data_IF_002802421260
#
_entry.id   IF_002802421260
#
_cell.length_a   1.000
_cell.length_b   1.000
_cell.length_c   1.000
_cell.angle_alpha   90.00
_cell.angle_beta   90.00
_cell.angle_gamma   90.00
#
_symmetry.space_group_name_H-M   'P 1'
#
loop_
_entity.id
_entity.type
_entity.pdbx_description
1 polymer ?
#
# COMPACT_ATOMS: atom_id res chain seq x y z
N UNK A 1 -10.28 9.16 27.95
CA UNK A 1 -10.88 8.56 27.73
C UNK A 1 -10.64 7.40 26.38
N UNK A 2 -10.97 6.18 27.21
CA UNK A 2 -10.70 4.69 26.63
C UNK A 2 -11.66 4.55 25.43
N UNK A 3 -11.38 4.53 24.00
CA UNK A 3 -11.99 4.45 23.16
C UNK A 3 -11.90 2.37 22.60
N UNK A 4 -12.97 1.93 22.55
CA UNK A 4 -12.94 0.57 21.98
C UNK A 4 -12.84 0.70 20.69
N UNK A 5 -11.84 -0.39 20.11
CA UNK A 5 -11.14 -0.91 18.73
C UNK A 5 -11.34 -2.35 18.71
N UNK A 6 -12.51 -2.76 17.52
CA UNK A 6 -12.80 -4.21 17.22
C UNK A 6 -11.47 -4.26 15.72
N UNK A 7 -11.08 -5.89 16.15
CA UNK A 7 -9.79 -6.42 15.40
C UNK A 7 -10.19 -7.83 15.36
N UNK A 8 -9.73 -8.39 13.83
CA UNK A 8 -10.09 -9.42 13.78
C UNK A 8 -9.15 -10.27 14.67
N UNK A 9 -9.28 -11.57 14.78
CA UNK A 9 -8.55 -13.07 15.62
C UNK A 9 -6.86 -12.67 15.97
N UNK A 10 -6.65 -13.05 14.40
CA UNK A 10 -5.25 -12.84 13.92
C UNK A 10 -4.27 -11.66 14.20
N UNK A 11 -5.32 -10.23 14.10
CA UNK A 11 -4.44 -9.20 14.33
C UNK A 11 -4.41 -8.56 15.78
N UNK A 12 -5.45 -9.12 16.47
CA UNK A 12 -5.13 -9.86 17.86
C UNK A 12 -4.21 -10.27 18.49
N UNK A 13 -3.89 -11.68 18.15
CA UNK A 13 -2.89 -12.60 18.30
C UNK A 13 -1.91 -11.84 18.26
N UNK A 14 -1.52 -11.11 17.26
CA UNK A 14 -0.10 -10.31 16.43
C UNK A 14 0.30 -9.51 17.62
N UNK A 15 -0.74 -8.86 17.90
CA UNK A 15 -0.92 -6.91 18.81
C UNK A 15 -0.22 -7.95 20.23
N UNK A 16 -0.89 -9.13 20.62
CA UNK A 16 -1.07 -9.91 21.84
C UNK A 16 0.91 -9.81 21.68
N UNK A 17 1.39 -10.79 21.20
CA UNK A 17 2.53 -10.90 20.91
C UNK A 17 3.86 -9.83 20.62
N UNK A 18 3.14 -8.17 19.80
CA UNK A 18 3.78 -7.83 20.12
C UNK A 18 3.88 -6.86 21.26
N UNK A 19 3.42 -6.42 22.10
CA UNK A 19 3.04 -6.12 23.22
C UNK A 19 3.65 -6.57 24.13
N UNK A 20 3.72 -8.35 24.75
CA UNK A 20 4.72 -8.60 25.27
C UNK A 20 4.06 -8.21 27.14
N UNK A 21 4.96 -7.49 27.43
CA UNK A 21 4.65 -7.15 29.21
C UNK A 21 3.60 -5.79 28.98
N UNK A 22 4.10 -5.12 28.04
CA UNK A 22 3.79 -3.57 27.60
C UNK A 22 2.06 -3.11 27.82
N UNK A 23 1.91 -2.69 27.67
CA UNK A 23 0.22 -2.23 27.06
C UNK A 23 0.21 -1.86 26.20
N UNK A 24 -1.10 -2.69 25.57
CA UNK A 24 -1.47 -2.04 23.84
C UNK A 24 -1.21 -0.71 23.57
N UNK A 25 -1.78 0.06 24.49
CA UNK A 25 -1.81 1.68 23.88
C UNK A 25 -0.52 2.09 23.99
N UNK A 26 0.63 1.24 24.51
CA UNK A 26 2.09 2.09 24.56
C UNK A 26 2.69 1.26 22.51
N UNK A 27 2.75 -0.33 22.35
CA UNK A 27 2.69 -1.20 21.34
C UNK A 27 1.90 -0.70 19.97
N UNK A 28 0.62 0.22 19.99
CA UNK A 28 0.05 0.69 18.94
C UNK A 28 1.32 2.34 18.97
N UNK A 29 1.05 2.58 20.26
CA UNK A 29 1.64 4.40 19.70
C UNK A 29 3.31 3.95 18.71
N UNK A 30 4.04 3.29 19.42
CA UNK A 30 5.44 2.64 18.92
C UNK A 30 5.29 2.22 17.29
N UNK A 31 4.07 1.56 17.05
CA UNK A 31 3.96 1.25 15.73
C UNK A 31 3.22 2.58 14.55
N UNK A 32 2.80 3.28 15.67
CA UNK A 32 2.07 4.90 14.80
C UNK A 32 3.63 5.13 14.37
N UNK A 33 4.70 5.61 15.51
CA UNK A 33 5.55 6.42 15.68
C UNK A 33 6.96 5.51 14.92
N UNK A 34 6.93 4.27 14.87
CA UNK A 34 7.72 3.88 13.16
C UNK A 34 7.50 4.25 11.77
N UNK A 35 7.80 4.97 10.87
CA UNK A 35 8.42 5.41 9.89
C UNK A 35 6.93 5.03 9.03
N UNK A 36 5.52 5.66 8.37
CA UNK A 36 4.76 5.70 7.94
C UNK A 36 4.94 4.35 6.88
N UNK A 37 4.56 3.53 6.20
CA UNK A 37 4.44 2.61 4.95
C UNK A 37 3.57 4.09 4.35
N UNK A 38 3.10 5.14 4.37
CA UNK A 38 2.68 5.61 3.27
C UNK A 38 2.91 5.57 2.02
N UNK A 39 4.00 5.77 1.76
CA UNK A 39 5.01 5.59 0.53
C UNK A 39 4.90 4.01 0.23
N UNK A 40 4.75 3.66 0.63
CA UNK A 40 4.48 2.23 0.20
C UNK A 40 3.05 2.01 -0.31
N UNK A 41 2.15 2.30 0.50
CA UNK A 41 0.55 2.53 0.26
C UNK A 41 0.14 3.21 -1.04
N UNK A 42 1.12 4.49 -0.59
CA UNK A 42 0.81 5.22 -1.96
C UNK A 42 1.10 4.43 -3.17
N UNK A 43 2.19 4.05 -3.59
CA UNK A 43 2.99 2.89 -4.35
C UNK A 43 2.40 1.90 -4.89
N UNK A 44 0.86 1.62 -4.55
CA UNK A 44 0.44 0.42 -4.37
C UNK A 44 -0.87 1.19 -4.88
N UNK A 45 -1.48 1.87 -4.40
CA UNK A 45 -2.72 2.42 -4.90
C UNK A 45 -2.03 3.29 -5.92
N UNK A 46 -1.13 4.04 -6.60
CA UNK A 46 -0.32 4.61 -7.53
C UNK A 46 0.10 4.20 -8.19
N UNK A 47 1.11 2.58 -8.26
CA UNK A 47 0.80 2.20 -9.47
C UNK A 47 0.13 1.07 -10.35
N UNK A 48 -0.99 2.49 -10.50
CA UNK A 48 -1.52 2.90 -11.82
C UNK A 48 -1.04 3.61 -12.66
N UNK A 49 0.50 3.96 -12.46
CA UNK A 49 1.48 4.47 -13.18
C UNK A 49 1.71 3.84 -14.73
N UNK A 50 1.63 4.48 -15.44
CA UNK A 50 1.64 4.23 -16.83
C UNK A 50 2.98 4.05 -17.04
N UNK A 51 3.57 2.96 -17.66
CA UNK A 51 4.87 2.60 -17.64
C UNK A 51 4.98 3.31 -19.49
N UNK A 52 5.70 4.04 -19.05
CA UNK A 52 5.95 4.66 -19.96
C UNK A 52 6.91 4.17 -21.31
N UNK A 53 7.43 3.30 -21.64
CA UNK A 53 8.00 2.26 -21.91
C UNK A 53 7.04 1.62 -23.01
N UNK A 54 5.79 1.02 -22.20
CA UNK A 54 4.72 -0.03 -23.16
C UNK A 54 4.30 1.36 -23.95
N UNK A 55 3.41 2.72 -23.21
CA UNK A 55 3.04 3.64 -23.88
C UNK A 55 3.64 4.46 -24.84
N UNK A 56 4.96 4.09 -25.36
CA UNK A 56 5.82 4.52 -26.31
C UNK A 56 6.09 2.91 -27.21
N UNK A 57 5.96 1.89 -27.13
CA UNK A 57 5.36 0.86 -27.85
C UNK A 57 4.25 0.97 -28.30
N UNK A 58 3.30 1.43 -27.60
CA UNK A 58 2.04 1.17 -28.23
C UNK A 58 1.65 2.21 -29.39
N UNK A 59 2.22 3.48 -29.19
CA UNK A 59 2.34 4.60 -30.22
C UNK A 59 3.07 4.09 -31.73
N UNK A 60 4.06 3.34 -31.37
CA UNK A 60 4.69 2.97 -32.43
C UNK A 60 3.94 2.17 -33.35
N UNK A 61 3.36 1.14 -32.46
CA UNK A 61 2.76 0.41 -33.26
C UNK A 61 1.02 0.55 -33.74
N UNK A 62 0.45 1.86 -32.92
CA UNK A 62 -0.22 2.77 -33.66
C UNK A 62 -0.27 3.41 -34.64
N UNK A 63 0.82 3.62 -34.93
CA UNK A 63 1.50 4.68 -36.00
C UNK A 63 1.22 3.77 -37.38
N UNK A 64 2.02 2.45 -36.82
CA UNK A 64 2.24 1.62 -38.52
C UNK A 64 1.00 0.93 -38.57
N UNK A 65 0.18 0.62 -37.91
CA UNK A 65 -1.41 0.50 -37.86
C UNK A 65 -2.38 1.30 -38.70
N UNK A 66 -2.46 2.59 -38.28
CA UNK A 66 -3.11 3.81 -38.99
C UNK A 66 -2.62 3.73 -40.05
N UNK A 67 -1.15 3.38 -40.49
CA UNK A 67 -0.55 3.74 -41.72
C UNK A 67 -1.19 2.33 -43.29
N UNK A 68 -1.04 1.38 -42.37
CA UNK A 68 -1.76 -0.19 -42.96
C UNK A 68 -2.92 0.46 -43.36
N UNK A 69 -4.07 0.60 -42.31
CA UNK A 69 -5.34 0.65 -42.84
C UNK A 69 -6.43 2.01 -42.22
N UNK A 70 -6.09 3.25 -42.74
CA UNK A 70 -6.29 3.99 -42.51
C UNK A 70 -6.28 5.12 -44.16
#
# INVERSE_FOLDING_TARGET
MARIISVSDDVYAHLTKLKGKESYSKAIRELIATKSNKEHILNFFGKGGVDAKKVKELDGSWRKWSEEFA
#
